data_IF_943752697613
#
_entry.id   IF_943752697613
#
_cell.length_a   1.000
_cell.length_b   1.000
_cell.length_c   1.000
_cell.angle_alpha   90.00
_cell.angle_beta   90.00
_cell.angle_gamma   90.00
#
_symmetry.space_group_name_H-M   'P 1'
#
loop_
_entity.id
_entity.type
_entity.pdbx_description
1 polymer ?
#
# COMPACT_ATOMS: atom_id res chain seq x y z
N UNK A 1 9.45 0.78 -13.56
CA UNK A 1 8.67 1.35 -14.59
C UNK A 1 7.77 2.33 -13.31
N UNK A 2 7.56 4.08 -14.11
CA UNK A 2 6.93 4.79 -13.78
C UNK A 2 5.91 4.88 -14.47
N UNK A 3 4.89 6.01 -13.36
CA UNK A 3 3.49 5.79 -14.00
C UNK A 3 2.17 5.28 -14.05
N UNK A 4 2.32 3.67 -12.76
CA UNK A 4 1.78 2.64 -12.46
C UNK A 4 0.60 2.83 -12.16
N UNK A 5 -1.28 2.95 -12.36
CA UNK A 5 -1.88 3.06 -12.02
C UNK A 5 -2.74 1.55 -11.69
N UNK A 6 -2.76 1.35 -10.34
CA UNK A 6 -3.46 -0.18 -9.84
C UNK A 6 -4.69 -0.18 -8.96
N UNK A 7 -5.82 -0.77 -9.26
CA UNK A 7 -6.67 -0.64 -8.25
C UNK A 7 -6.48 -2.50 -7.64
N UNK A 8 -6.15 -2.07 -6.36
CA UNK A 8 -6.24 -3.85 -5.69
C UNK A 8 -6.81 -3.42 -3.81
N UNK A 9 -6.98 -4.62 -3.53
CA UNK A 9 -7.30 -4.77 -2.23
C UNK A 9 -5.92 -5.54 -1.01
N UNK A 10 -6.15 -4.55 -0.12
CA UNK A 10 -5.12 -5.06 0.98
C UNK A 10 -5.85 -6.25 1.78
N UNK A 11 -4.63 -7.11 1.99
CA UNK A 11 -4.75 -8.73 2.24
C UNK A 11 -4.41 -8.57 3.72
N UNK A 12 -3.29 -8.06 3.95
CA UNK A 12 -2.43 -7.81 4.98
C UNK A 12 -1.36 -6.47 5.52
N UNK A 13 -1.28 -6.50 6.47
CA UNK A 13 -0.69 -5.36 7.14
C UNK A 13 0.89 -5.84 7.63
N UNK A 14 2.03 -5.63 7.69
CA UNK A 14 2.95 -6.30 8.39
C UNK A 14 3.58 -4.90 9.51
N UNK A 15 4.63 -5.30 10.61
CA UNK A 15 4.49 -4.61 11.51
C UNK A 15 5.66 -3.30 10.88
N UNK A 16 5.18 -1.80 12.11
CA UNK A 16 6.05 -0.92 11.21
C UNK A 16 7.53 -1.00 11.43
N UNK A 17 8.21 -0.89 10.75
CA UNK A 17 9.40 -0.37 10.27
C UNK A 17 10.11 1.16 10.93
N UNK A 18 10.62 1.19 11.63
CA UNK A 18 11.19 2.54 11.32
C UNK A 18 12.54 2.41 10.98
N UNK A 19 13.51 3.38 10.04
CA UNK A 19 14.20 3.92 9.04
C UNK A 19 14.68 4.90 9.64
N UNK A 20 16.15 4.84 9.72
CA UNK A 20 16.69 6.48 9.99
C UNK A 20 17.00 7.15 8.84
N UNK A 21 16.32 8.32 8.74
CA UNK A 21 17.18 9.15 7.50
C UNK A 21 18.75 9.66 7.18
N UNK A 22 19.62 9.27 6.78
CA UNK A 22 20.72 9.65 6.70
C UNK A 22 20.62 10.99 5.91
N UNK A 23 20.29 11.95 5.58
CA UNK A 23 19.91 12.75 4.67
C UNK A 23 19.12 14.46 5.70
N UNK A 24 18.00 13.47 7.13
CA UNK A 24 17.57 14.35 7.54
C UNK A 24 17.02 14.03 9.20
N UNK A 25 18.56 13.40 9.05
CA UNK A 25 18.35 12.91 10.89
C UNK A 25 17.03 12.60 11.45
N UNK A 26 16.02 12.41 10.65
CA UNK A 26 14.61 12.20 11.21
C UNK A 26 14.43 10.51 11.19
N UNK A 27 13.66 10.25 12.02
CA UNK A 27 13.19 8.82 12.71
C UNK A 27 11.65 8.70 11.45
N UNK A 28 11.81 8.20 10.14
CA UNK A 28 10.83 7.89 9.12
C UNK A 28 10.12 6.61 9.62
N UNK A 29 9.03 6.43 9.40
CA UNK A 29 8.38 4.99 9.54
C UNK A 29 7.42 4.65 8.39
N UNK A 30 7.74 3.36 8.30
CA UNK A 30 6.75 2.66 7.17
C UNK A 30 6.35 0.96 7.62
N UNK A 31 5.52 1.02 6.66
CA UNK A 31 4.73 0.00 6.59
C UNK A 31 4.92 -0.97 5.10
N UNK A 32 5.03 -2.52 5.41
CA UNK A 32 4.92 -3.36 4.25
C UNK A 32 3.27 -3.80 4.56
N UNK A 33 2.66 -3.37 3.39
CA UNK A 33 1.12 -4.10 3.20
C UNK A 33 1.29 -4.81 2.07
N UNK A 34 0.65 -6.20 2.04
CA UNK A 34 0.37 -7.07 0.88
C UNK A 34 -0.77 -6.34 0.26
N UNK A 35 -1.10 -6.28 -1.04
CA UNK A 35 -2.09 -5.88 -2.03
C UNK A 35 -2.30 -6.84 -2.79
N UNK A 36 -3.69 -7.30 -3.07
CA UNK A 36 -4.22 -8.14 -3.98
C UNK A 36 -4.90 -7.54 -5.22
N UNK A 37 -4.53 -8.22 -6.27
CA UNK A 37 -5.68 -7.81 -7.30
C UNK A 37 -6.12 -8.95 -7.66
N UNK A 38 -6.96 -9.15 -8.99
CA UNK A 38 -7.08 -10.81 -10.07
C UNK A 38 -5.94 -11.11 -10.49
N UNK A 39 -4.58 -10.79 -10.74
CA UNK A 39 -3.61 -10.39 -11.85
C UNK A 39 -2.62 -11.25 -11.22
N UNK A 40 -2.85 -11.22 -8.99
CA UNK A 40 -1.56 -11.33 -8.19
C UNK A 40 -1.61 -10.27 -7.52
N UNK A 41 -0.76 -10.42 -6.36
CA UNK A 41 -0.02 -10.01 -5.41
C UNK A 41 0.83 -9.38 -4.98
N UNK A 42 1.05 -7.78 -4.74
CA UNK A 42 2.30 -6.79 -4.59
C UNK A 42 2.45 -6.66 -3.28
N UNK A 43 3.63 -6.51 -2.70
CA UNK A 43 4.09 -5.31 -1.76
C UNK A 43 4.12 -4.24 -2.19
N UNK A 44 3.35 -3.50 -0.82
CA UNK A 44 3.32 -2.21 -1.06
C UNK A 44 4.26 -1.02 0.08
N UNK A 45 4.82 -0.58 0.08
CA UNK A 45 5.06 0.34 0.97
C UNK A 45 4.89 1.63 1.17
N UNK A 46 4.32 1.63 2.43
CA UNK A 46 3.15 2.84 3.26
C UNK A 46 4.03 3.77 3.92
N UNK A 47 4.42 5.14 4.07
CA UNK A 47 5.15 5.61 4.47
C UNK A 47 4.59 6.62 5.48
N UNK A 48 5.11 6.80 6.90
CA UNK A 48 4.28 7.67 7.42
C UNK A 48 2.90 8.16 7.98
N UNK A 49 2.31 8.78 7.51
CA UNK A 49 0.61 9.21 8.04
C UNK A 49 -0.15 8.14 7.08
N UNK A 50 0.27 7.59 5.49
CA UNK A 50 -0.17 6.74 4.75
C UNK A 50 -0.92 5.29 5.22
N UNK A 51 0.46 4.79 6.15
CA UNK A 51 0.24 3.65 7.12
C UNK A 51 -1.35 3.80 8.15
N UNK A 52 -1.54 4.99 8.78
CA UNK A 52 -3.05 5.23 9.56
C UNK A 52 -3.97 5.01 8.59
N UNK A 53 -3.89 5.87 7.67
CA UNK A 53 -5.11 6.44 6.36
C UNK A 53 -5.81 4.47 6.21
N UNK A 54 -4.50 3.64 5.99
CA UNK A 54 -4.87 2.17 5.04
C UNK A 54 -5.48 1.06 6.10
N UNK A 55 -6.42 0.23 6.38
CA UNK A 55 -6.46 -0.89 7.14
C UNK A 55 -7.18 -2.05 5.97
N UNK A 56 -6.58 -2.91 6.42
CA UNK A 56 -6.61 -4.51 6.38
C UNK A 56 -8.13 -4.40 5.50
N UNK A 57 -8.63 -5.29 4.55
CA UNK A 57 -10.08 -5.22 4.16
C UNK A 57 -10.04 -3.93 3.03
N UNK A 58 -9.17 -3.24 3.16
CA UNK A 58 -9.79 -1.97 2.07
C UNK A 58 -9.18 -1.97 0.80
N UNK A 59 -9.83 -1.25 0.08
CA UNK A 59 -9.76 -0.79 -1.62
C UNK A 59 -9.32 -0.11 -1.88
N UNK A 60 -7.85 0.51 -2.35
CA UNK A 60 -6.94 1.07 -2.75
C UNK A 60 -6.72 1.41 -4.26
N UNK A 61 -6.91 2.32 -4.52
CA UNK A 61 -6.46 2.78 -6.15
C UNK A 61 -5.22 3.59 -5.97
N UNK A 62 -3.97 3.34 -6.26
CA UNK A 62 -2.93 3.45 -6.55
C UNK A 62 -2.58 4.72 -7.95
N UNK A 63 -2.25 5.72 -8.12
CA UNK A 63 -1.82 6.48 -9.09
C UNK A 63 -0.57 6.82 -8.95
N UNK A 64 0.22 6.82 -10.12
CA UNK A 64 1.36 7.07 -10.47
C UNK A 64 2.48 6.88 -9.31
N UNK A 65 2.41 4.80 -8.90
CA UNK A 65 3.37 4.39 -8.68
C UNK A 65 4.48 4.13 -9.02
N UNK A 66 5.62 3.75 -8.38
CA UNK A 66 6.49 2.81 -8.99
C UNK A 66 6.73 1.35 -8.82
N UNK A 67 7.27 0.76 -9.32
CA UNK A 67 7.72 -0.80 -8.94
C UNK A 67 9.00 -0.77 -8.93
N UNK A 68 9.40 -1.05 -7.84
CA UNK A 68 11.29 -1.27 -7.71
C UNK A 68 11.42 -3.22 -7.07
N UNK A 69 12.06 -3.29 -8.11
CA UNK A 69 12.65 -4.75 -8.05
C UNK A 69 13.74 -3.98 -6.42
N UNK A 70 13.70 -5.05 -5.64
CA UNK A 70 14.48 -5.36 -4.57
C UNK A 70 14.89 -6.73 -4.07
N UNK A 71 16.20 -7.33 -4.18
CA UNK A 71 16.59 -8.15 -3.87
C UNK A 71 15.42 -9.56 -4.86
N UNK A 72 15.53 -9.10 -6.18
CA UNK A 72 14.37 -10.22 -6.41
C UNK A 72 13.17 -9.94 -6.73
N UNK A 73 12.69 -9.25 -5.61
CA UNK A 73 10.89 -8.98 -5.19
C UNK A 73 10.85 -7.63 -5.66
N UNK A 74 9.10 -7.68 -6.75
CA UNK A 74 8.77 -6.71 -7.08
C UNK A 74 7.80 -5.44 -5.77
N UNK A 75 8.67 -4.73 -5.47
CA UNK A 75 7.79 -3.61 -5.14
C UNK A 75 7.09 -2.45 -5.31
N UNK A 76 5.72 -2.41 -5.02
CA UNK A 76 4.81 -0.90 -5.01
C UNK A 76 5.37 0.12 -4.12
N UNK A 77 6.01 1.19 -4.57
CA UNK A 77 5.93 2.31 -4.03
C UNK A 77 5.58 3.30 -4.69
N UNK A 78 5.20 4.33 -3.60
CA UNK A 78 4.31 5.76 -4.30
C UNK A 78 5.42 6.98 -4.41
N UNK A 79 5.58 7.71 -5.44
CA UNK A 79 6.48 8.74 -5.45
C UNK A 79 6.10 9.95 -5.06
N UNK A 80 6.60 11.11 -5.61
CA UNK A 80 6.47 12.26 -5.14
C UNK A 80 5.30 12.92 -5.29
N UNK A 81 4.70 12.92 -6.69
CA UNK A 81 3.14 12.88 -7.62
C UNK A 81 2.87 11.41 -7.42
N UNK A 82 2.94 10.32 -6.56
CA UNK A 82 2.07 9.86 -6.71
C UNK A 82 0.59 10.02 -5.61
N UNK A 83 -0.38 9.31 -5.83
CA UNK A 83 -1.72 9.57 -5.17
C UNK A 83 -2.26 7.66 -4.69
N UNK A 84 -2.49 7.92 -3.80
CA UNK A 84 -3.23 6.83 -2.75
C UNK A 84 -4.78 7.37 -2.78
N UNK A 85 -5.77 6.73 -3.22
CA UNK A 85 -7.23 7.03 -3.05
C UNK A 85 -7.73 5.70 -2.13
N UNK A 86 -8.21 5.69 -0.87
CA UNK A 86 -8.87 4.76 0.10
C UNK A 86 -10.26 4.81 -0.62
N UNK A 87 -10.90 3.73 -1.26
CA UNK A 87 -12.31 3.96 -1.47
C UNK A 87 -13.58 2.93 -0.09
N UNK A 88 -12.89 3.33 0.74
CA UNK A 88 -13.43 2.63 1.69
C UNK A 88 -13.70 1.32 1.75
N UNK A 89 -14.08 0.47 3.07
CA UNK A 89 -14.66 -0.84 3.22
C UNK A 89 -15.86 -0.86 2.10
N UNK A 90 -15.79 -1.54 0.95
CA UNK A 90 -16.74 -2.24 0.87
C UNK A 90 -17.79 -2.57 1.98
N UNK A 91 -19.20 -2.34 2.10
CA UNK A 91 -19.96 -2.92 3.76
C UNK A 91 -19.83 -4.47 2.78
N UNK A 92 -18.94 -5.57 3.37
CA UNK A 92 -19.30 -6.86 3.56
C UNK A 92 -21.10 -6.44 3.95
N UNK A 93 -22.28 -6.91 3.13
CA UNK A 93 -23.44 -7.05 2.63
C UNK A 93 -23.36 -8.73 3.13
N UNK A 94 -23.77 -8.83 3.79
CA UNK A 94 -24.20 -10.15 4.88
C UNK A 94 -25.95 -9.77 5.12
N UNK A 95 -26.08 -9.81 3.81
CA UNK A 95 -27.39 -10.22 3.99
C UNK A 95 -27.67 -11.60 3.83
N UNK A 96 -28.65 -12.17 4.52
CA UNK A 96 -29.08 -13.75 5.13
C UNK A 96 -28.45 -14.16 5.83
N UNK A 97 -28.60 -14.64 7.21
CA UNK A 97 -29.53 -15.60 7.01
C UNK A 97 -31.03 -15.53 8.18
N UNK A 98 -32.20 -15.96 7.23
CA UNK A 98 -33.21 -16.09 8.07
C UNK A 98 -33.98 -16.82 9.33
#
# INVERSE_FOLDING_TARGET
MKGVKVKARVVSKSTVQKVFSRYTYSLLHFVRAAISDDTGSISLMLWNDQTDKINIGDTIAIENGYVKNFRGEKQLGIGKNGKIIVEGLAPITSLTTA
#
